data_IF_555937076849
#
_entry.id   IF_555937076849
#
_cell.length_a   1.000
_cell.length_b   1.000
_cell.length_c   1.000
_cell.angle_alpha   90.00
_cell.angle_beta   90.00
_cell.angle_gamma   90.00
#
_symmetry.space_group_name_H-M   'P 1'
#
loop_
_entity.id
_entity.type
_entity.pdbx_description
1 polymer ?
#
# COMPACT_ATOMS: atom_id res chain seq x y z
N UNK A 1 1.12 18.51 20.77
CA UNK A 1 0.82 17.57 19.36
C UNK A 1 0.67 17.67 18.14
N UNK A 2 1.59 17.68 17.08
CA UNK A 2 1.41 17.92 15.98
C UNK A 2 0.81 17.15 15.19
N UNK A 3 0.13 18.34 14.07
CA UNK A 3 -0.89 17.93 13.27
C UNK A 3 0.01 17.06 12.14
N UNK A 4 -0.86 15.94 11.74
CA UNK A 4 -0.20 15.44 11.01
C UNK A 4 -0.47 16.33 9.25
N UNK A 5 1.24 15.95 8.75
CA UNK A 5 1.59 17.00 7.71
C UNK A 5 0.34 16.30 6.52
N UNK A 6 0.48 17.57 5.02
CA UNK A 6 -0.52 17.32 3.88
C UNK A 6 -0.15 15.57 3.49
N UNK A 7 1.25 15.16 3.13
CA UNK A 7 1.68 14.26 2.91
C UNK A 7 0.84 12.85 3.49
N UNK A 8 0.99 13.03 4.78
CA UNK A 8 0.39 11.95 5.86
C UNK A 8 -1.27 12.02 5.77
N UNK A 9 -1.65 13.15 5.50
CA UNK A 9 -3.37 13.18 5.59
C UNK A 9 -3.88 12.53 3.95
N UNK A 10 -3.23 12.74 3.01
CA UNK A 10 -3.42 12.37 2.00
C UNK A 10 -3.11 10.75 1.81
N UNK A 11 -1.71 10.30 2.50
CA UNK A 11 -1.71 9.02 2.74
C UNK A 11 -2.81 7.94 3.47
N UNK A 12 -3.55 8.74 4.46
CA UNK A 12 -4.28 7.92 5.06
C UNK A 12 -5.94 7.87 4.13
N UNK A 13 -6.05 8.82 3.53
CA UNK A 13 -7.13 8.93 2.49
C UNK A 13 -7.13 8.32 1.09
N UNK A 14 -5.62 7.62 0.69
CA UNK A 14 -5.27 7.06 -0.55
C UNK A 14 -5.32 5.19 0.53
N UNK A 15 -5.10 4.99 1.60
CA UNK A 15 -4.90 3.64 1.87
C UNK A 15 -6.87 3.53 2.08
N UNK A 16 -7.74 4.24 2.98
CA UNK A 16 -9.20 4.27 2.90
C UNK A 16 -9.94 4.07 1.47
N UNK A 17 -8.76 4.56 0.69
CA UNK A 17 -9.87 4.29 -1.06
C UNK A 17 -9.11 3.37 -1.61
N UNK A 18 -7.94 2.76 -0.86
CA UNK A 18 -7.62 1.50 -1.63
C UNK A 18 -8.34 0.04 -1.17
N UNK A 19 -8.56 0.52 0.24
CA UNK A 19 -9.30 -0.45 1.21
C UNK A 19 -10.18 -0.84 0.11
N UNK A 20 -11.04 0.34 0.37
CA UNK A 20 -12.51 -0.09 -0.37
C UNK A 20 -12.71 -0.09 -1.79
N UNK A 21 -11.59 -0.32 -2.86
CA UNK A 21 -11.60 -0.75 -4.06
C UNK A 21 -11.69 -2.54 -3.32
N UNK A 22 -10.67 -2.51 -2.57
CA UNK A 22 -10.40 -4.35 -2.35
C UNK A 22 -11.84 -4.35 -1.68
N UNK A 23 -12.51 -4.02 -0.88
CA UNK A 23 -13.76 -4.58 0.13
C UNK A 23 -14.83 -4.65 -1.10
N UNK A 24 -14.67 -3.93 -2.10
CA UNK A 24 -15.99 -3.97 -3.23
C UNK A 24 -15.51 -4.55 -4.05
N UNK A 25 -14.54 -5.34 -4.36
CA UNK A 25 -14.00 -6.41 -5.33
C UNK A 25 -14.25 -5.51 -6.73
N UNK A 26 -13.47 -4.47 -6.80
CA UNK A 26 -13.22 -3.68 -7.48
C UNK A 26 -11.69 -3.82 -8.34
N UNK A 27 -11.15 -4.42 -7.38
CA UNK A 27 -9.88 -4.77 -8.22
C UNK A 27 -9.95 -6.68 -8.41
N UNK A 28 -10.16 -6.56 -9.85
CA UNK A 28 -10.07 -7.89 -10.26
C UNK A 28 -9.09 -8.72 -10.89
N UNK A 29 -8.08 -8.67 -10.95
CA UNK A 29 -7.37 -8.81 -11.04
C UNK A 29 -7.65 -10.81 -11.01
N UNK A 30 -7.44 -11.95 -11.59
CA UNK A 30 -7.31 -13.25 -10.34
C UNK A 30 -6.08 -13.30 -9.95
N UNK A 31 -5.03 -13.14 -10.32
CA UNK A 31 -3.49 -12.63 -9.49
C UNK A 31 -4.02 -12.29 -8.28
N UNK A 32 -4.65 -11.23 -7.73
CA UNK A 32 -4.77 -10.84 -6.68
C UNK A 32 -5.58 -11.80 -4.97
N UNK A 33 -4.34 -11.80 -4.60
CA UNK A 33 -5.56 -12.92 -3.31
C UNK A 33 -5.69 -12.14 -2.65
N UNK A 34 -6.33 -12.48 -1.22
CA UNK A 34 -6.34 -11.59 0.29
C UNK A 34 -5.38 -10.89 0.40
N UNK A 35 -5.40 -9.60 0.04
CA UNK A 35 -4.12 -8.83 1.20
C UNK A 35 -5.12 -7.66 2.33
N UNK A 36 -4.40 -7.79 2.46
CA UNK A 36 -4.30 -6.29 3.71
C UNK A 36 -2.92 -4.90 3.45
N UNK A 37 -3.95 -3.72 2.99
CA UNK A 37 -3.28 -2.53 3.18
C UNK A 37 -2.59 -2.01 4.24
N UNK A 38 -1.06 -2.08 4.71
CA UNK A 38 -0.58 -1.78 5.73
C UNK A 38 -0.47 -0.70 6.31
N UNK A 39 -0.05 0.30 4.68
CA UNK A 39 -0.03 1.41 4.98
C UNK A 39 0.45 2.33 3.86
N UNK A 40 0.46 3.32 3.39
CA UNK A 40 0.75 4.62 2.53
C UNK A 40 1.58 5.61 2.96
N UNK A 41 2.70 5.92 2.49
CA UNK A 41 3.43 6.43 2.28
C UNK A 41 3.66 7.74 1.11
N UNK A 42 3.79 9.04 1.06
CA UNK A 42 3.16 9.81 0.11
C UNK A 42 4.37 10.73 -0.06
N UNK A 43 4.86 11.12 -0.94
CA UNK A 43 6.10 11.91 -1.02
C UNK A 43 5.92 13.37 -0.65
N UNK A 44 6.53 13.90 -0.38
CA UNK A 44 6.28 15.65 0.09
C UNK A 44 5.67 16.65 -0.87
N UNK A 45 5.86 16.08 -2.27
CA UNK A 45 5.67 17.10 -3.51
C UNK A 45 3.97 16.27 -3.61
N UNK A 46 3.53 15.20 -3.38
CA UNK A 46 2.33 14.35 -3.91
C UNK A 46 2.73 13.45 -4.74
N UNK A 47 4.04 13.37 -5.29
CA UNK A 47 3.70 13.01 -6.68
C UNK A 47 4.17 10.94 -6.55
N UNK A 48 4.06 10.36 -5.86
CA UNK A 48 4.43 9.43 -5.70
C UNK A 48 4.15 8.92 -3.85
N UNK A 49 3.23 7.87 -4.95
CA UNK A 49 2.77 7.21 -2.91
C UNK A 49 2.70 5.33 -3.39
N UNK A 50 3.70 4.91 -2.32
CA UNK A 50 3.80 3.57 -1.74
C UNK A 50 3.00 2.96 -0.98
N UNK A 51 2.32 2.22 -1.18
CA UNK A 51 1.05 1.38 -1.05
C UNK A 51 1.47 0.24 -0.76
N UNK A 52 1.59 0.31 0.75
CA UNK A 52 2.39 -1.48 1.48
C UNK A 52 0.96 -2.02 1.60
N UNK A 53 1.38 -3.70 1.44
CA UNK A 53 0.39 -4.15 1.41
C UNK A 53 0.99 -5.53 2.34
N UNK A 54 0.30 -6.49 2.37
CA UNK A 54 0.44 -7.82 3.11
C UNK A 54 -0.52 -9.01 2.84
N UNK A 55 -0.20 -10.08 2.56
CA UNK A 55 -0.64 -11.24 2.75
C UNK A 55 -0.15 -12.35 3.81
N UNK A 56 -1.21 -13.76 3.81
CA UNK A 56 -0.70 -14.78 4.24
C UNK A 56 -0.61 -15.47 2.99
N UNK A 57 0.39 -16.71 2.49
CA UNK A 57 0.58 -17.05 1.96
C UNK A 57 2.33 -17.52 1.29
N UNK A 58 2.68 -18.03 0.65
CA UNK A 58 3.90 -18.37 0.27
C UNK A 58 4.67 -17.28 -1.11
N UNK A 59 5.72 -17.44 -1.12
CA UNK A 59 6.34 -16.59 -1.91
C UNK A 59 5.91 -16.68 -3.80
N UNK A 60 5.39 -17.87 -3.54
CA UNK A 60 4.90 -17.86 -5.25
C UNK A 60 3.09 -17.43 -5.12
N UNK A 61 2.59 -17.47 -4.10
CA UNK A 61 1.50 -16.35 -4.08
C UNK A 61 1.28 -14.88 -3.77
N UNK A 62 2.66 -14.83 -3.07
CA UNK A 62 3.08 -13.15 -3.09
C UNK A 62 3.37 -12.96 -4.32
N UNK A 63 4.20 -13.43 -4.96
CA UNK A 63 4.37 -12.87 -6.43
C UNK A 63 3.36 -12.41 -7.35
N UNK A 64 2.65 -13.77 -7.73
CA UNK A 64 1.29 -13.40 -8.20
C UNK A 64 0.68 -11.96 -8.08
N UNK A 65 0.48 -12.20 -6.91
CA UNK A 65 -0.26 -11.03 -6.39
C UNK A 65 0.03 -9.44 -6.57
N UNK A 66 1.73 -9.70 -6.39
CA UNK A 66 2.45 -8.44 -6.66
C UNK A 66 2.28 -8.09 -8.42
N UNK A 67 2.30 -9.32 -9.38
CA UNK A 67 2.33 -8.69 -10.50
C UNK A 67 0.67 -8.31 -10.79
N UNK A 68 -0.39 -8.65 -10.07
CA UNK A 68 -1.67 -8.15 -10.23
C UNK A 68 -2.17 -7.06 -9.92
N UNK A 69 -0.99 -6.83 -9.09
CA UNK A 69 -1.52 -5.23 -8.43
C UNK A 69 -0.76 -4.45 -9.19
N UNK A 70 0.58 -4.65 -9.81
CA UNK A 70 1.30 -3.69 -11.06
C UNK A 70 0.14 -3.62 -12.33
N UNK A 71 -0.55 -4.80 -12.37
CA UNK A 71 -1.64 -4.81 -14.04
C UNK A 71 -2.48 -3.65 -13.34
N UNK A 72 -2.79 -3.27 -12.32
CA UNK A 72 -3.59 -2.83 -11.75
C UNK A 72 -3.67 -1.11 -11.25
N UNK A 73 -2.14 -1.15 -11.53
CA UNK A 73 -1.91 0.34 -11.10
C UNK A 73 -2.79 1.47 -11.48
N UNK A 74 -2.86 1.30 -13.17
CA UNK A 74 -3.66 2.50 -13.31
C UNK A 74 -4.98 3.26 -13.42
N UNK A 75 -5.44 1.59 -12.85
CA UNK A 75 -6.94 1.53 -12.64
C UNK A 75 -6.81 2.37 -10.83
N UNK A 76 -5.82 1.69 -10.36
CA UNK A 76 -5.74 2.33 -8.81
C UNK A 76 -5.50 3.97 -8.85
N UNK A 77 -5.08 4.23 -9.49
CA UNK A 77 -4.43 5.65 -9.93
C UNK A 77 -5.60 6.35 -10.03
N UNK A 78 -6.05 6.39 -11.37
CA UNK A 78 -7.44 6.89 -11.77
C UNK A 78 -8.49 7.08 -10.59
N UNK A 79 -8.63 5.98 -9.85
CA UNK A 79 -9.69 5.86 -8.68
C UNK A 79 -9.61 6.88 -7.73
N UNK A 80 -7.98 6.88 -7.31
CA UNK A 80 -7.79 7.42 -6.31
C UNK A 80 -7.25 8.94 -6.24
N UNK A 81 -7.06 9.24 -7.46
CA UNK A 81 -6.96 10.58 -8.21
C UNK A 81 -8.42 11.51 -8.00
N UNK A 82 -9.33 10.57 -8.03
CA UNK A 82 -10.67 10.88 -7.92
C UNK A 82 -10.99 11.09 -6.83
N UNK A 83 -11.23 9.74 -5.79
CA UNK A 83 -11.87 9.90 -4.59
C UNK A 83 -10.92 11.02 -3.63
N UNK A 84 -10.20 10.92 -3.96
CA UNK A 84 -9.34 11.99 -3.34
C UNK A 84 -8.78 13.29 -3.59
N UNK A 85 -9.34 13.29 -4.53
CA UNK A 85 -9.69 14.95 -4.97
C UNK A 85 -8.31 15.85 -5.38
N UNK A 86 -7.10 14.85 -5.77
CA UNK A 86 -5.86 14.90 -5.89
C UNK A 86 -6.14 15.87 -7.47
N UNK A 87 -4.32 17.13 -7.72
CA UNK A 87 -5.00 17.84 -8.50
C UNK A 87 -3.58 17.25 -9.64
N UNK A 88 -2.86 16.18 -9.15
CA UNK A 88 -2.56 15.73 -10.00
C UNK A 88 -2.00 14.47 -9.36
N UNK A 89 -2.40 13.33 -10.32
CA UNK A 89 -2.08 11.76 -10.05
C UNK A 89 -0.91 11.42 -9.78
N UNK A 90 -0.83 11.13 -8.39
CA UNK A 90 0.22 9.91 -7.82
C UNK A 90 1.02 9.10 -9.00
N UNK A 91 2.13 8.79 -9.15
CA UNK A 91 2.67 7.41 -9.20
C UNK A 91 2.02 6.44 -8.45
N UNK A 92 2.07 5.33 -8.36
CA UNK A 92 1.58 4.45 -7.34
C UNK A 92 2.49 3.27 -7.50
N UNK A 93 3.05 2.97 -6.59
CA UNK A 93 3.78 1.41 -6.49
C UNK A 93 3.10 0.91 -5.51
N UNK A 94 2.76 -0.86 -5.66
CA UNK A 94 2.60 -1.40 -4.24
C UNK A 94 3.99 -2.04 -4.07
N UNK A 95 3.88 -2.10 -2.47
CA UNK A 95 4.96 -2.82 -2.01
C UNK A 95 4.81 -3.91 -0.94
N UNK A 96 5.30 -4.81 -1.25
CA UNK A 96 4.89 -6.31 -0.01
C UNK A 96 5.63 -5.42 1.45
N UNK A 97 4.67 -5.52 2.45
CA UNK A 97 5.12 -5.19 3.60
C UNK A 97 5.67 -6.58 4.68
N UNK A 98 7.24 -6.60 4.49
CA UNK A 98 7.61 -7.85 5.11
C UNK A 98 7.39 -7.88 6.29
N UNK A 99 6.87 -6.71 7.24
CA UNK A 99 7.04 -6.60 8.85
C UNK A 99 5.33 -7.37 9.13
N UNK A 100 4.95 -8.08 8.63
CA UNK A 100 3.59 -8.52 9.04
C UNK A 100 3.81 -10.23 8.92
N UNK A 101 3.00 -10.98 9.08
CA UNK A 101 2.53 -12.31 8.93
C UNK A 101 3.14 -13.26 9.38
N UNK A 102 4.55 -13.50 9.98
CA UNK A 102 5.38 -13.94 10.21
C UNK A 102 5.68 -14.96 11.69
N UNK A 103 5.00 -14.03 12.44
CA UNK A 103 5.04 -14.71 14.10
C UNK A 103 6.24 -14.20 14.89
N UNK A 104 7.26 -14.58 15.16
CA UNK A 104 7.98 -14.19 16.14
C UNK A 104 9.20 -13.65 15.21
N UNK A 105 9.55 -14.14 13.79
CA UNK A 105 10.15 -13.47 13.21
C UNK A 105 10.25 -11.93 13.19
N UNK A 106 8.84 -11.68 13.04
CA UNK A 106 8.31 -10.09 12.36
C UNK A 106 8.83 -9.27 14.06
N UNK A 107 9.27 -9.88 15.35
CA UNK A 107 9.54 -9.11 15.98
C UNK A 107 10.95 -8.51 15.99
N UNK A 108 11.50 -9.57 15.08
CA UNK A 108 13.11 -9.71 15.05
C UNK A 108 13.08 -8.42 14.04
N UNK A 109 12.16 -8.63 12.73
CA UNK A 109 12.76 -7.57 11.62
C UNK A 109 11.84 -6.33 11.92
N UNK A 110 10.93 -6.32 12.72
CA UNK A 110 10.34 -5.55 13.25
C UNK A 110 11.87 -3.97 13.70
N UNK A 111 12.53 -4.66 14.84
CA UNK A 111 13.52 -4.63 15.41
C UNK A 111 14.77 -3.76 14.28
N UNK A 112 14.91 -4.39 13.54
CA UNK A 112 16.00 -4.19 12.24
C UNK A 112 15.78 -3.55 11.52
N UNK A 113 14.16 -3.34 11.08
CA UNK A 113 13.62 -2.35 9.90
C UNK A 113 13.65 -0.94 10.69
N UNK A 114 12.93 -0.85 11.66
CA UNK A 114 13.17 0.55 12.40
C UNK A 114 14.41 1.32 12.45
N UNK A 115 15.35 0.10 12.65
CA UNK A 115 16.70 0.44 13.54
C UNK A 115 17.82 0.96 11.90
N UNK A 116 17.10 0.14 10.95
CA UNK A 116 18.07 0.82 9.39
C UNK A 116 17.48 1.24 8.67
N UNK A 117 16.30 1.91 8.50
CA UNK A 117 15.57 2.35 7.95
C UNK A 117 14.54 3.96 8.19
N UNK A 118 14.67 3.63 9.71
CA UNK A 118 14.43 5.11 10.47
C UNK A 118 13.15 4.96 10.36
N UNK A 119 11.94 3.58 9.98
CA UNK A 119 10.52 4.22 10.16
C UNK A 119 10.16 4.43 11.28
#
# INVERSE_FOLDING_TARGET
>A
MSVPGRPERVGSEIQAAVAELLSRGQLRDPRIGYITITGVKVSPDLRVARIFWSMLGDEAARKETQAGLDAAKGFVRREVTARVKLRVSPEIFFVFDKSVGEGDKIDRLLREVKTKEGW
#
